data_IF_670233053733
#
_entry.id   IF_670233053733
#
_cell.length_a   1.000
_cell.length_b   1.000
_cell.length_c   1.000
_cell.angle_alpha   90.00
_cell.angle_beta   90.00
_cell.angle_gamma   90.00
#
_symmetry.space_group_name_H-M   'P 1'
#
loop_
_entity.id
_entity.type
_entity.pdbx_description
1 polymer ?
#
# COMPACT_ATOMS: atom_id res chain seq x y z
N UNK A 1 -13.50 11.90 -11.20
CA UNK A 1 -12.81 11.57 -12.22
C UNK A 1 -12.25 12.29 -13.06
N UNK A 2 -12.23 13.64 -13.00
CA UNK A 2 -12.28 14.53 -14.13
C UNK A 2 -10.76 15.64 -13.78
N UNK A 3 -10.38 15.16 -12.29
CA UNK A 3 -9.27 16.17 -12.17
C UNK A 3 -8.05 16.20 -12.54
N UNK A 4 -7.43 14.68 -13.50
CA UNK A 4 -6.06 14.49 -13.60
C UNK A 4 -5.59 14.67 -15.16
N UNK A 5 -6.47 15.58 -16.13
CA UNK A 5 -6.55 15.57 -17.41
C UNK A 5 -5.61 16.16 -17.68
N UNK A 6 -4.06 16.99 -17.18
CA UNK A 6 -3.44 18.03 -17.82
C UNK A 6 -2.05 17.12 -17.54
N UNK A 7 -2.07 15.87 -17.46
CA UNK A 7 -0.50 15.50 -17.97
C UNK A 7 -0.71 14.72 -19.48
N UNK A 8 -0.30 15.23 -20.34
CA UNK A 8 -0.59 15.41 -22.00
C UNK A 8 0.33 13.89 -22.65
N UNK A 9 0.22 13.03 -23.08
CA UNK A 9 0.38 12.40 -24.16
C UNK A 9 0.47 11.09 -23.12
N UNK A 10 0.50 10.74 -22.03
CA UNK A 10 0.01 9.91 -20.86
C UNK A 10 -1.13 8.99 -20.88
N UNK A 11 -1.69 9.70 -20.91
CA UNK A 11 -3.44 9.86 -20.63
C UNK A 11 -4.30 8.78 -21.86
N UNK A 12 -3.70 8.91 -22.95
CA UNK A 12 -4.35 7.78 -24.04
C UNK A 12 -3.66 6.80 -24.03
N UNK A 13 -2.93 6.14 -23.08
CA UNK A 13 -2.49 4.60 -22.49
C UNK A 13 -3.63 4.14 -21.18
N UNK A 14 -3.59 5.20 -20.84
CA UNK A 14 -4.10 4.36 -19.26
C UNK A 14 -5.63 3.92 -19.40
N UNK A 15 -6.31 2.84 -19.12
CA UNK A 15 -7.20 2.35 -18.81
C UNK A 15 -7.63 2.39 -17.37
N UNK A 16 -9.20 2.78 -17.07
CA UNK A 16 -9.63 2.72 -15.71
C UNK A 16 -10.60 1.59 -15.96
N UNK A 17 -9.92 0.89 -14.93
CA UNK A 17 -11.30 -0.08 -14.40
C UNK A 17 -11.16 -0.24 -13.27
N UNK A 18 -13.02 -0.42 -12.71
CA UNK A 18 -13.42 -0.62 -11.47
C UNK A 18 -13.42 -2.16 -10.96
N UNK A 19 -12.65 -2.25 -9.74
CA UNK A 19 -12.54 -3.36 -9.38
C UNK A 19 -12.31 -3.94 -7.75
N UNK A 20 -12.53 -4.84 -7.75
CA UNK A 20 -11.88 -5.24 -6.16
C UNK A 20 -10.67 -5.73 -5.94
N UNK A 21 -9.90 -5.55 -5.32
CA UNK A 21 -8.10 -6.05 -5.22
C UNK A 21 -8.17 -7.33 -4.74
N UNK A 22 -9.10 -7.93 -4.27
CA UNK A 22 -9.15 -9.57 -3.84
C UNK A 22 -9.85 -10.50 -5.07
N UNK A 23 -10.45 -9.59 -5.95
CA UNK A 23 -11.49 -10.06 -6.77
C UNK A 23 -11.06 -9.61 -8.21
N UNK A 24 -9.53 -9.43 -8.70
CA UNK A 24 -9.20 -8.63 -9.73
C UNK A 24 -10.00 -9.07 -11.41
N UNK A 25 -10.46 -8.32 -11.89
CA UNK A 25 -11.35 -8.33 -13.13
C UNK A 25 -10.36 -8.82 -14.66
N UNK A 26 -8.97 -9.18 -14.58
CA UNK A 26 -7.83 -9.40 -15.24
C UNK A 26 -7.78 -11.10 -15.25
N UNK A 27 -7.83 -11.32 -16.65
CA UNK A 27 -7.06 -12.79 -16.61
C UNK A 27 -6.10 -13.03 -15.93
N UNK A 28 -5.65 -14.56 -15.43
CA UNK A 28 -4.03 -14.95 -14.92
C UNK A 28 -3.01 -14.40 -16.01
N UNK A 29 -1.86 -14.03 -15.19
CA UNK A 29 -1.15 -13.86 -16.04
C UNK A 29 -1.02 -12.27 -17.20
N UNK A 30 -1.71 -11.61 -17.01
CA UNK A 30 -1.65 -10.45 -17.85
C UNK A 30 -0.76 -9.64 -18.11
N UNK A 31 -0.51 -8.75 -16.74
CA UNK A 31 0.72 -7.87 -16.39
C UNK A 31 2.25 -8.70 -15.79
N UNK A 32 2.97 -7.18 -16.58
CA UNK A 32 4.57 -7.42 -16.46
C UNK A 32 4.94 -6.45 -14.60
N UNK A 33 3.69 -5.87 -14.33
CA UNK A 33 4.04 -5.30 -13.32
C UNK A 33 2.61 -5.61 -12.25
N UNK A 34 2.82 -5.03 -11.23
CA UNK A 34 1.40 -4.59 -10.01
C UNK A 34 2.05 -3.45 -9.17
N UNK A 35 1.48 -2.79 -8.98
CA UNK A 35 1.83 -1.55 -8.44
C UNK A 35 0.20 -1.20 -7.20
N UNK A 36 0.60 -1.04 -5.99
CA UNK A 36 -0.46 -0.08 -4.95
C UNK A 36 0.70 0.37 -3.74
N UNK A 37 -0.15 1.36 -4.11
CA UNK A 37 0.40 2.66 -3.22
C UNK A 37 -0.81 3.22 -2.77
N UNK A 38 -0.24 3.49 -0.87
CA UNK A 38 -1.23 4.04 0.26
C UNK A 38 -2.67 3.10 0.37
N UNK A 39 -2.96 1.85 -0.31
CA UNK A 39 -4.14 1.24 -0.75
C UNK A 39 -4.03 -0.49 -0.25
N UNK A 40 -3.26 -0.58 0.02
CA UNK A 40 -3.30 -1.96 0.68
C UNK A 40 -3.94 -2.50 2.31
N UNK A 41 -3.60 -0.91 2.93
CA UNK A 41 -3.97 -1.37 4.04
C UNK A 41 -5.46 -1.32 4.46
N UNK A 42 -5.99 -0.90 3.66
CA UNK A 42 -8.04 -0.48 3.70
C UNK A 42 -8.19 -1.91 2.63
N UNK A 43 -7.41 -3.06 2.68
CA UNK A 43 -8.05 -4.33 2.10
C UNK A 43 -8.66 -5.27 3.23
N UNK A 44 -9.63 -5.47 3.23
CA UNK A 44 -9.95 -6.30 4.00
C UNK A 44 -9.09 -7.97 4.28
N UNK A 45 -8.94 -8.57 3.03
CA UNK A 45 -8.29 -10.11 2.89
C UNK A 45 -7.07 -9.82 2.40
N UNK A 46 -5.93 -9.38 3.02
CA UNK A 46 -4.42 -9.06 2.68
C UNK A 46 -4.00 -10.71 1.95
N UNK A 47 -4.35 -11.57 2.36
CA UNK A 47 -3.35 -13.22 1.67
C UNK A 47 -4.41 -12.78 0.42
N UNK A 48 -5.76 -12.89 0.17
CA UNK A 48 -6.35 -13.02 -1.03
C UNK A 48 -6.12 -11.91 -1.70
N UNK A 49 -5.71 -10.57 -1.75
CA UNK A 49 -5.50 -9.67 -2.64
C UNK A 49 -4.07 -9.94 -3.05
N UNK A 50 -3.01 -10.36 -2.38
CA UNK A 50 -1.52 -10.66 -2.79
C UNK A 50 -1.51 -12.18 -3.62
N UNK A 51 -2.68 -13.13 -2.93
CA UNK A 51 -2.57 -14.26 -4.14
C UNK A 51 -3.37 -13.63 -5.50
N UNK A 52 -4.16 -12.80 -5.60
CA UNK A 52 -4.75 -12.10 -6.44
C UNK A 52 -3.70 -11.37 -7.49
N UNK A 53 -3.02 -10.76 -7.20
CA UNK A 53 -1.90 -9.68 -7.53
C UNK A 53 -0.99 -11.24 -8.04
N UNK A 54 -0.19 -12.08 -7.08
CA UNK A 54 0.46 -13.45 -8.14
C UNK A 54 -0.20 -13.90 -9.30
N UNK A 55 -1.49 -13.53 -9.23
CA UNK A 55 -2.65 -14.73 -10.41
C UNK A 55 -2.18 -13.44 -11.53
N UNK A 56 -2.30 -12.38 -11.84
CA UNK A 56 -2.40 -11.48 -12.56
C UNK A 56 -1.19 -11.48 -13.35
N UNK A 57 -0.50 -11.66 -12.06
CA UNK A 57 1.00 -10.98 -12.78
C UNK A 57 1.83 -12.37 -13.57
N UNK A 58 2.46 -12.16 -14.69
CA UNK A 58 3.28 -13.34 -15.78
C UNK A 58 4.20 -13.66 -14.62
N UNK A 59 4.52 -14.89 -15.23
CA UNK A 59 5.94 -15.33 -15.01
C UNK A 59 7.08 -13.97 -15.21
N UNK A 60 7.81 -13.87 -14.19
CA UNK A 60 8.98 -12.66 -14.54
C UNK A 60 8.12 -11.73 -14.14
N UNK A 61 7.41 -11.61 -13.21
CA UNK A 61 6.59 -10.17 -13.23
C UNK A 61 6.91 -9.77 -11.79
N UNK A 62 7.07 -8.50 -11.83
CA UNK A 62 7.12 -8.21 -10.55
C UNK A 62 5.96 -7.36 -9.54
N UNK A 63 5.99 -7.48 -8.56
CA UNK A 63 4.93 -6.81 -7.51
C UNK A 63 5.72 -5.77 -6.66
N UNK A 64 5.09 -4.89 -6.84
CA UNK A 64 5.59 -3.39 -5.79
C UNK A 64 4.64 -2.87 -4.74
N UNK A 65 5.01 -2.62 -3.53
CA UNK A 65 3.83 -2.30 -2.33
C UNK A 65 4.75 -0.65 -1.98
N UNK A 66 3.74 -0.15 -2.01
CA UNK A 66 4.27 1.19 -0.84
C UNK A 66 3.29 1.70 -0.35
N UNK A 67 3.74 1.30 1.16
CA UNK A 67 2.30 1.85 2.19
C UNK A 67 3.52 2.42 3.32
N UNK A 68 2.44 2.83 4.51
CA UNK A 68 2.82 3.40 5.76
C UNK A 68 3.27 2.10 6.29
N UNK A 69 4.07 2.43 7.31
CA UNK A 69 4.29 1.28 8.27
C UNK A 69 5.03 1.83 9.92
N UNK A 70 5.48 0.69 10.17
CA UNK A 70 5.89 0.45 11.19
C UNK A 70 7.38 1.38 12.03
N UNK A 71 7.13 2.45 12.78
CA UNK A 71 8.74 2.92 12.93
C UNK A 71 9.73 2.03 13.32
N UNK A 72 10.61 1.16 13.53
CA UNK A 72 11.39 0.34 13.76
C UNK A 72 12.17 1.32 15.66
N UNK A 73 12.59 2.39 15.13
CA UNK A 73 12.92 3.09 16.48
C UNK A 73 11.93 3.52 17.62
N UNK A 74 11.83 3.13 18.44
CA UNK A 74 11.14 3.31 19.81
C UNK A 74 10.88 4.80 20.54
N UNK A 75 12.24 5.42 20.12
CA UNK A 75 12.27 6.79 20.89
C UNK A 75 10.98 7.69 19.59
N UNK A 76 11.25 7.37 18.63
CA UNK A 76 10.85 8.14 17.38
C UNK A 76 9.45 7.61 17.05
N UNK A 77 9.29 6.50 17.24
CA UNK A 77 7.63 6.13 17.54
C UNK A 77 6.70 6.65 18.36
N UNK A 78 7.03 6.72 19.77
CA UNK A 78 6.65 7.66 20.94
C UNK A 78 6.68 8.92 20.03
N UNK A 79 7.26 9.72 19.38
CA UNK A 79 7.18 11.06 19.16
C UNK A 79 6.14 11.22 18.79
N UNK A 80 6.78 10.23 17.01
CA UNK A 80 5.45 10.05 16.18
C UNK A 80 4.28 9.94 16.38
N UNK A 81 3.82 9.04 17.64
CA UNK A 81 2.47 8.77 18.37
C UNK A 81 1.93 9.46 18.71
N UNK A 82 2.75 10.44 19.60
CA UNK A 82 2.24 11.59 20.40
C UNK A 82 1.45 12.89 19.40
N UNK A 83 2.42 12.79 18.11
CA UNK A 83 2.29 13.82 17.31
C UNK A 83 0.83 13.57 16.57
N UNK A 84 0.76 12.38 16.08
CA UNK A 84 -0.33 11.67 15.14
C UNK A 84 -1.62 12.07 16.23
N UNK A 85 -1.30 11.19 17.33
CA UNK A 85 -2.84 11.11 18.78
C UNK A 85 -3.03 13.04 18.91
N UNK A 86 -2.26 13.38 18.91
CA UNK A 86 -2.65 14.90 19.58
C UNK A 86 -2.27 16.08 18.62
N UNK A 87 -1.65 16.00 17.57
CA UNK A 87 -1.71 17.01 16.85
C UNK A 87 -2.75 16.72 15.44
N UNK A 88 -1.97 15.89 14.72
CA UNK A 88 -3.09 15.60 13.20
C UNK A 88 -4.56 16.14 12.99
N UNK A 89 -4.90 14.99 14.28
CA UNK A 89 -6.30 14.92 13.85
C UNK A 89 -7.01 17.08 14.30
N UNK A 90 -6.44 17.72 15.38
CA UNK A 90 -6.65 18.82 15.64
C UNK A 90 -6.69 19.47 14.25
N UNK A 91 -5.16 18.79 13.79
CA UNK A 91 -4.85 20.11 12.59
C UNK A 91 -5.71 19.74 11.19
N UNK A 92 -6.44 18.29 10.85
CA UNK A 92 -7.57 17.84 10.78
C UNK A 92 -8.47 18.53 10.43
N UNK A 93 -9.16 18.36 11.69
CA UNK A 93 -10.61 19.57 11.83
C UNK A 93 -10.19 21.02 11.37
N UNK A 94 -8.97 21.39 11.59
CA UNK A 94 -8.57 22.56 11.38
C UNK A 94 -9.03 23.23 10.13
N UNK A 95 -8.18 22.53 8.90
CA UNK A 95 -7.66 22.72 7.86
C UNK A 95 -8.88 22.68 6.64
N UNK A 96 -9.19 20.60 7.13
CA UNK A 96 -10.41 20.01 6.28
C UNK A 96 -11.21 19.23 6.73
N UNK A 97 -12.11 20.46 7.81
CA UNK A 97 -13.31 19.85 8.67
C UNK A 97 -13.57 18.41 8.93
N UNK A 98 -12.55 17.46 8.47
CA UNK A 98 -12.51 16.00 8.79
C UNK A 98 -11.59 15.52 9.67
N UNK A 99 -12.13 14.87 10.56
CA UNK A 99 -11.38 14.89 11.83
C UNK A 99 -11.32 12.95 11.81
N UNK A 100 -12.25 12.66 11.36
CA UNK A 100 -12.71 10.78 10.99
C UNK A 100 -11.42 10.36 10.63
N UNK A 101 -11.32 10.90 9.15
CA UNK A 101 -10.54 10.20 8.08
C UNK A 101 -8.74 10.23 8.72
N UNK A 102 -8.90 11.36 9.40
CA UNK A 102 -7.34 11.40 10.10
C UNK A 102 -7.53 10.22 11.55
N UNK A 103 -8.47 9.72 12.27
CA UNK A 103 -8.39 9.17 12.75
C UNK A 103 -8.30 7.79 12.00
N UNK A 104 -9.12 7.21 11.34
CA UNK A 104 -8.98 6.40 10.30
C UNK A 104 -7.94 5.77 9.79
N UNK A 105 -7.04 6.58 9.48
CA UNK A 105 -5.26 6.80 8.67
C UNK A 105 -4.58 6.45 9.67
N UNK A 106 -4.63 6.60 11.06
CA UNK A 106 -3.74 6.33 12.16
C UNK A 106 -3.76 5.30 12.69
N UNK A 107 -5.35 4.82 12.77
CA UNK A 107 -5.88 3.85 13.22
C UNK A 107 -5.47 2.51 12.24
N UNK A 108 -5.56 2.78 10.96
CA UNK A 108 -5.25 1.64 9.92
C UNK A 108 -4.10 1.60 9.99
N UNK A 109 -3.12 2.44 9.80
CA UNK A 109 -1.46 2.09 9.45
C UNK A 109 -1.00 1.40 11.23
N UNK A 110 -1.79 1.40 12.04
CA UNK A 110 -1.31 0.42 13.60
C UNK A 110 -1.95 -0.91 13.44
N UNK A 111 -2.81 -1.04 12.65
CA UNK A 111 -3.55 -2.38 12.80
C UNK A 111 -2.60 -3.02 11.49
N UNK A 112 -1.85 -2.08 10.71
CA UNK A 112 -1.71 -3.03 9.26
C UNK A 112 -0.25 -3.96 9.80
N UNK A 113 0.56 -5.02 9.08
CA UNK A 113 1.50 -6.04 9.15
C UNK A 113 3.01 -4.93 9.38
N UNK A 114 3.92 -5.46 10.35
CA UNK A 114 5.04 -4.90 10.31
C UNK A 114 5.66 -4.83 8.87
N UNK A 115 6.92 -4.52 8.58
CA UNK A 115 7.55 -5.06 7.13
C UNK A 115 7.65 -6.31 6.92
N UNK A 116 8.45 -6.84 8.18
CA UNK A 116 8.65 -8.51 8.00
C UNK A 116 7.36 -9.17 7.89
N UNK A 117 6.46 -8.94 8.44
CA UNK A 117 4.72 -9.60 8.60
C UNK A 117 4.84 -9.81 6.98
N UNK A 118 4.43 -8.03 6.81
CA UNK A 118 4.06 -7.89 5.88
C UNK A 118 5.04 -8.64 4.34
N UNK A 119 6.06 -8.58 4.51
CA UNK A 119 7.30 -9.44 3.18
C UNK A 119 6.82 -11.12 3.56
N UNK A 120 6.51 -11.71 4.82
CA UNK A 120 6.27 -12.97 4.82
C UNK A 120 5.13 -13.27 4.39
N UNK A 121 4.12 -12.72 4.16
CA UNK A 121 2.86 -12.80 3.07
C UNK A 121 3.14 -12.58 1.67
N UNK A 122 3.33 -11.64 1.41
CA UNK A 122 4.42 -11.80 0.24
C UNK A 122 4.88 -13.08 -0.25
N UNK A 123 5.83 -13.50 0.72
CA UNK A 123 6.52 -15.01 0.38
C UNK A 123 5.48 -16.19 0.26
N UNK A 124 4.92 -15.98 1.06
CA UNK A 124 3.60 -16.95 1.01
C UNK A 124 2.58 -17.23 0.25
N UNK A 125 2.37 -16.09 -0.63
CA UNK A 125 1.28 -15.40 -1.50
C UNK A 125 2.32 -16.79 -3.00
N UNK A 126 3.35 -17.33 -3.07
CA UNK A 126 4.17 -17.58 -4.12
C UNK A 126 5.40 -16.76 -4.31
N UNK A 127 5.56 -15.33 -4.43
CA UNK A 127 6.58 -14.58 -4.71
C UNK A 127 7.70 -14.59 -4.38
N UNK A 128 9.27 -14.60 -5.19
CA UNK A 128 10.41 -14.93 -4.34
C UNK A 128 11.48 -13.62 -4.88
N UNK A 129 12.52 -13.76 -3.91
CA UNK A 129 13.66 -12.76 -3.79
C UNK A 129 12.62 -11.45 -3.25
N UNK A 130 12.06 -12.08 -2.35
CA UNK A 130 10.94 -10.65 -2.01
C UNK A 130 11.98 -9.93 -0.91
N UNK A 131 12.05 -8.32 -0.83
CA UNK A 131 12.55 -7.60 -0.39
C UNK A 131 11.82 -6.22 0.42
N UNK A 132 12.27 -5.87 1.42
CA UNK A 132 11.79 -4.01 1.51
C UNK A 132 12.56 -3.27 1.72
N UNK A 133 12.32 -1.80 1.98
CA UNK A 133 13.08 -0.86 1.89
C UNK A 133 12.43 0.25 2.93
N UNK A 134 12.69 0.71 3.98
CA UNK A 134 12.52 1.13 5.04
C UNK A 134 12.81 2.74 3.93
N UNK A 135 11.86 3.78 4.36
CA UNK A 135 11.80 5.08 3.80
C UNK A 135 11.36 6.26 4.94
N UNK A 136 11.67 7.39 4.61
CA UNK A 136 11.44 8.29 6.26
C UNK A 136 11.76 7.72 7.38
N UNK A 137 12.84 7.23 7.84
CA UNK A 137 13.19 6.25 8.84
C UNK A 137 11.85 5.39 9.30
N UNK A 138 11.63 4.21 8.49
CA UNK A 138 10.22 3.77 8.83
C UNK A 138 8.94 3.86 8.71
N UNK A 139 8.69 5.10 8.51
CA UNK A 139 6.94 5.92 8.75
C UNK A 139 6.39 5.29 7.29
N UNK A 140 7.39 4.98 5.89
CA UNK A 140 6.90 4.12 5.24
C UNK A 140 7.75 3.21 5.02
N UNK A 141 7.37 1.91 3.88
CA UNK A 141 8.35 1.09 3.46
C UNK A 141 7.57 0.72 1.99
N UNK A 142 8.77 0.17 1.03
CA UNK A 142 8.69 -0.48 -0.15
C UNK A 142 8.80 -2.00 -0.53
N UNK A 143 7.74 -2.65 -0.74
CA UNK A 143 8.37 -4.04 -1.02
C UNK A 143 8.34 -4.07 -2.24
N UNK A 144 9.18 -5.24 -2.60
CA UNK A 144 8.58 -6.04 -3.76
C UNK A 144 9.37 -7.46 -3.95
N UNK A 145 8.82 -8.37 -4.70
CA UNK A 145 8.90 -9.50 -4.86
C UNK A 145 8.69 -9.72 -6.60
N UNK A 146 9.31 -11.13 -6.67
CA UNK A 146 8.81 -11.48 -8.32
C UNK A 146 8.43 -12.85 -8.07
N UNK A 147 7.55 -13.46 -9.42
CA UNK A 147 6.86 -14.27 -9.52
C UNK A 147 7.93 -15.00 -10.22
N UNK A 148 8.83 -16.19 -10.14
CA UNK A 148 9.59 -16.76 -10.38
C UNK A 148 8.60 -18.53 -10.87
#
# INVERSE_FOLDING_TARGET
>A
GKSRSNAGQIDQALEWVCGDAMKLPFKKEAFDYYTISFGIRNVLDLKRCLSEAFRVLKPGGRIMILEFSKIENQTLNKIYDAFSFNVVPRLGKLIANDAESYQYLIESIRKFPSQEKLASLVAEAGFRQVKYRNLTQGVVAMHSGWKV
#
